data_IF_026414779224
#
_entry.id   IF_026414779224
#
_cell.length_a   1.000
_cell.length_b   1.000
_cell.length_c   1.000
_cell.angle_alpha   90.00
_cell.angle_beta   90.00
_cell.angle_gamma   90.00
#
_symmetry.space_group_name_H-M   'P 1'
#
loop_
_entity.id
_entity.type
_entity.pdbx_description
1 polymer ?
#
# COMPACT_ATOMS: atom_id res chain seq x y z
N UNK A 1 -2.39 -12.88 -26.43
CA UNK A 1 -1.81 -12.71 -25.26
C UNK A 1 -1.35 -11.28 -25.53
N UNK A 2 -2.03 -10.41 -24.54
CA UNK A 2 -1.98 -9.12 -24.73
C UNK A 2 -1.00 -8.30 -23.30
N UNK A 3 0.25 -8.05 -23.82
CA UNK A 3 1.09 -7.17 -23.13
C UNK A 3 1.06 -6.24 -22.48
N UNK A 4 1.19 -6.04 -21.01
CA UNK A 4 1.20 -4.79 -20.06
C UNK A 4 2.40 -4.06 -20.37
N UNK A 5 1.54 -2.59 -20.82
CA UNK A 5 2.84 -2.00 -21.76
C UNK A 5 3.47 -1.11 -20.58
N UNK A 6 3.78 -1.30 -19.40
CA UNK A 6 4.34 -0.81 -18.58
C UNK A 6 5.34 -1.86 -17.58
N UNK A 7 5.98 -0.87 -17.01
CA UNK A 7 7.17 -2.00 -15.96
C UNK A 7 5.96 -2.24 -14.89
N UNK A 8 5.86 -3.28 -14.36
CA UNK A 8 4.75 -3.38 -13.10
C UNK A 8 5.94 -3.64 -11.51
N UNK A 9 5.21 -2.81 -11.11
CA UNK A 9 5.81 -2.95 -9.59
C UNK A 9 4.12 -3.57 -8.46
N UNK A 10 3.14 -2.88 -8.88
CA UNK A 10 1.70 -3.37 -8.38
C UNK A 10 0.61 -3.21 -9.08
N UNK A 11 0.11 -4.38 -8.61
CA UNK A 11 -1.65 -4.14 -9.11
C UNK A 11 -3.04 -3.94 -8.37
N UNK A 12 -3.57 -3.41 -8.82
CA UNK A 12 -4.76 -3.47 -8.03
C UNK A 12 -6.14 -3.48 -9.01
N UNK A 13 -7.19 -4.27 -8.75
CA UNK A 13 -8.69 -4.00 -9.27
C UNK A 13 -9.93 -4.06 -8.62
N UNK A 14 -10.86 -3.64 -9.38
CA UNK A 14 -12.49 -4.13 -8.45
C UNK A 14 -12.74 -5.67 -9.09
N UNK A 15 -12.54 -6.07 -9.85
CA UNK A 15 -12.88 -6.92 -10.46
C UNK A 15 -12.19 -6.93 -11.75
N UNK A 16 -12.59 -8.99 -12.81
CA UNK A 16 -11.99 -9.10 -13.71
C UNK A 16 -11.82 -7.77 -15.11
N UNK A 17 -12.51 -7.05 -15.49
CA UNK A 17 -12.59 -5.87 -16.40
C UNK A 17 -12.44 -4.55 -15.57
N UNK A 18 -11.80 -4.39 -14.69
CA UNK A 18 -10.88 -3.37 -13.96
C UNK A 18 -9.96 -3.28 -13.10
N UNK A 19 -8.79 -3.38 -13.66
CA UNK A 19 -7.08 -3.47 -13.07
C UNK A 19 -6.43 -2.35 -13.49
N UNK A 20 -5.80 -2.15 -12.63
CA UNK A 20 -4.40 -1.01 -12.85
C UNK A 20 -3.23 -1.89 -12.33
N UNK A 21 -2.40 -1.26 -13.55
CA UNK A 21 -1.05 -1.72 -13.02
C UNK A 21 0.17 -0.31 -13.28
N UNK A 22 0.82 0.02 -11.61
CA UNK A 22 1.73 0.76 -12.22
C UNK A 22 3.47 0.29 -11.78
N UNK A 23 4.32 1.62 -12.05
CA UNK A 23 5.73 0.91 -12.13
C UNK A 23 6.24 2.00 -12.17
N UNK A 24 7.27 2.01 -12.64
CA UNK A 24 8.52 2.53 -12.21
C UNK A 24 8.31 4.28 -13.81
N UNK A 25 8.93 4.96 -13.17
CA UNK A 25 8.92 6.48 -14.04
C UNK A 25 7.06 6.56 -14.65
N UNK A 26 6.60 7.40 -13.29
CA UNK A 26 5.16 7.53 -13.26
C UNK A 26 4.09 6.61 -14.28
N UNK A 27 4.86 5.31 -14.50
CA UNK A 27 4.01 4.74 -15.65
C UNK A 27 2.18 3.97 -14.89
N UNK A 28 1.38 3.90 -15.43
CA UNK A 28 0.41 3.63 -15.42
C UNK A 28 -0.61 3.04 -16.56
N UNK A 29 -1.01 1.72 -16.30
CA UNK A 29 -1.62 0.86 -17.66
C UNK A 29 -2.96 0.79 -16.31
N UNK A 30 -4.46 0.91 -17.46
CA UNK A 30 -5.69 0.33 -16.79
C UNK A 30 -6.10 -0.66 -18.11
N UNK A 31 -6.41 -2.00 -17.72
CA UNK A 31 -7.50 -3.31 -18.17
C UNK A 31 -8.64 -2.73 -18.10
N UNK A 32 -9.54 -2.55 -18.97
CA UNK A 32 -11.01 -2.42 -18.97
C UNK A 32 -11.67 -3.81 -19.49
N UNK A 33 -10.67 -5.10 -18.97
CA UNK A 33 -11.93 -6.24 -19.33
C UNK A 33 -11.52 -6.46 -20.97
N UNK A 34 -11.31 -5.76 -21.78
CA UNK A 34 -10.72 -5.80 -23.72
C UNK A 34 -9.52 -5.62 -23.55
N UNK A 35 -8.68 -4.77 -23.22
CA UNK A 35 -7.62 -3.96 -23.21
C UNK A 35 -7.12 -2.94 -22.31
N UNK A 36 -5.37 -3.21 -22.47
CA UNK A 36 -4.18 -2.27 -21.60
C UNK A 36 -4.06 -1.04 -22.72
N UNK A 37 -4.87 -0.17 -21.80
CA UNK A 37 -4.28 1.05 -21.82
C UNK A 37 -3.56 2.37 -21.38
N UNK A 38 -2.57 3.14 -21.38
CA UNK A 38 -1.84 3.84 -20.55
C UNK A 38 -2.55 5.14 -20.00
N UNK A 39 -2.43 5.27 -18.54
CA UNK A 39 -3.27 6.58 -18.04
C UNK A 39 -2.05 7.64 -18.08
N UNK A 40 -2.37 8.98 -18.28
CA UNK A 40 -1.01 9.81 -18.41
C UNK A 40 -1.14 10.20 -16.79
N UNK A 41 -0.19 10.21 -16.13
CA UNK A 41 0.16 10.57 -14.43
C UNK A 41 0.76 12.01 -15.01
N UNK A 42 1.71 12.20 -15.64
CA UNK A 42 1.90 13.66 -15.78
C UNK A 42 3.11 13.22 -14.99
N UNK A 43 3.60 12.85 -14.43
CA UNK A 43 4.97 12.21 -13.51
C UNK A 43 5.95 11.77 -13.76
N UNK A 44 7.09 11.86 -13.29
CA UNK A 44 8.44 10.71 -13.88
C UNK A 44 8.59 9.85 -12.35
N UNK A 45 7.87 10.04 -11.29
CA UNK A 45 8.36 9.30 -9.93
C UNK A 45 7.54 7.48 -9.91
N UNK A 46 8.67 6.44 -9.49
CA UNK A 46 8.28 5.53 -9.50
C UNK A 46 7.16 5.44 -8.58
N UNK A 47 5.84 4.36 -9.06
CA UNK A 47 4.97 4.31 -8.39
C UNK A 47 4.83 3.51 -7.68
N UNK A 48 5.01 3.05 -6.24
CA UNK A 48 5.16 2.00 -5.54
C UNK A 48 4.32 1.44 -5.12
N UNK A 49 3.00 2.16 -4.69
CA UNK A 49 2.08 1.19 -4.32
C UNK A 49 0.83 1.46 -5.52
N UNK A 50 -0.41 1.13 -5.38
CA UNK A 50 -1.71 0.96 -6.21
C UNK A 50 -2.95 0.21 -5.36
N UNK A 51 -3.55 1.05 -4.71
CA UNK A 51 -5.00 0.85 -4.18
C UNK A 51 -6.24 1.30 -4.41
N UNK A 52 -7.14 0.79 -4.25
CA UNK A 52 -8.53 1.55 -4.16
C UNK A 52 -8.84 1.24 -2.74
N UNK A 53 -9.79 2.45 -2.05
CA UNK A 53 -10.00 2.68 -0.82
C UNK A 53 -11.77 2.74 -1.00
N UNK A 54 -12.64 1.91 -0.42
CA UNK A 54 -14.07 2.03 -0.70
C UNK A 54 -14.26 3.32 -0.48
N UNK A 55 -15.63 3.50 -1.02
CA UNK A 55 -15.58 5.38 -1.08
C UNK A 55 -17.14 5.39 -1.82
N UNK A 56 -18.17 5.14 -0.66
CA UNK A 56 -20.11 4.99 -1.12
C UNK A 56 -19.84 3.87 -2.18
N UNK A 57 -20.32 4.29 -3.37
CA UNK A 57 -20.66 3.54 -4.36
C UNK A 57 -19.55 3.07 -5.29
N UNK A 58 -18.28 3.70 -5.35
CA UNK A 58 -17.17 3.63 -6.08
C UNK A 58 -16.22 3.30 -5.13
N UNK A 59 -14.69 3.80 -5.72
CA UNK A 59 -13.03 3.23 -5.08
C UNK A 59 -12.08 4.74 -5.24
N UNK A 60 -12.09 5.07 -4.13
CA UNK A 60 -10.72 6.57 -4.17
C UNK A 60 -9.73 5.09 -4.57
N UNK A 61 -8.74 5.58 -5.49
CA UNK A 61 -7.60 4.99 -6.25
C UNK A 61 -6.82 5.57 -5.67
N UNK A 62 -5.51 5.23 -5.18
CA UNK A 62 -4.62 6.16 -4.46
C UNK A 62 -3.41 5.10 -4.91
N UNK A 63 -1.84 6.14 -5.24
CA UNK A 63 -1.47 5.43 -5.82
C UNK A 63 0.33 6.54 -5.37
N UNK A 64 0.85 5.83 -4.29
CA UNK A 64 2.43 6.67 -3.67
C UNK A 64 3.29 6.71 -4.73
N UNK A 65 4.10 7.58 -4.56
CA UNK A 65 5.05 7.56 -5.13
C UNK A 65 6.26 8.60 -5.32
N UNK A 66 7.69 8.03 -5.38
CA UNK A 66 8.44 8.85 -5.35
C UNK A 66 9.55 8.46 -3.85
N UNK A 67 10.74 8.21 -3.88
CA UNK A 67 11.47 7.77 -2.65
C UNK A 67 11.79 9.82 -2.26
N UNK A 68 11.97 10.47 -1.03
CA UNK A 68 12.62 11.60 -0.69
C UNK A 68 11.87 12.69 -0.87
N UNK A 69 10.71 12.63 -1.70
CA UNK A 69 10.33 13.82 -2.11
C UNK A 69 8.76 12.79 -2.71
N UNK A 70 8.05 11.90 -1.51
CA UNK A 70 6.86 11.73 -2.04
C UNK A 70 5.53 12.36 -2.06
N UNK A 71 4.73 11.53 -3.46
CA UNK A 71 3.32 12.30 -3.63
C UNK A 71 2.36 10.99 -3.52
N UNK A 72 1.26 11.20 -3.45
CA UNK A 72 0.02 10.25 -3.28
C UNK A 72 -0.81 10.92 -4.69
N UNK A 73 -1.06 10.05 -5.33
CA UNK A 73 -2.06 10.32 -6.54
C UNK A 73 -3.46 9.56 -6.42
N UNK A 74 -4.21 10.35 -6.93
CA UNK A 74 -5.77 9.87 -7.11
C UNK A 74 -5.66 9.50 -8.63
N UNK A 75 -6.51 8.42 -8.66
CA UNK A 75 -7.03 7.98 -9.72
C UNK A 75 -8.51 8.11 -10.23
N UNK A 76 -8.79 9.25 -11.21
CA UNK A 76 -10.70 10.11 -11.04
C UNK A 76 -11.18 8.82 -12.02
N UNK A 77 -12.28 8.81 -11.85
CA UNK A 77 -13.18 7.80 -12.74
C UNK A 77 -13.57 8.13 -14.25
N UNK A 78 -13.06 9.14 -14.45
CA UNK A 78 -12.68 9.68 -15.98
C UNK A 78 -10.97 9.20 -16.24
N UNK A 79 -10.45 8.91 -15.16
CA UNK A 79 -8.81 8.10 -15.44
C UNK A 79 -8.15 9.28 -15.84
N UNK A 80 -8.19 10.57 -14.95
CA UNK A 80 -7.88 11.74 -14.84
C UNK A 80 -6.77 11.32 -13.37
N UNK A 81 -5.43 11.73 -13.26
CA UNK A 81 -4.57 11.58 -12.33
C UNK A 81 -4.41 13.10 -11.77
N UNK A 82 -4.71 13.01 -10.31
CA UNK A 82 -4.76 14.53 -9.45
C UNK A 82 -3.75 14.16 -8.66
N UNK A 83 -3.58 15.62 -7.41
CA UNK A 83 -2.65 15.01 -6.53
C UNK A 83 -3.83 14.79 -4.79
N UNK A 84 -3.28 13.53 -4.51
CA UNK A 84 -4.10 13.47 -3.23
C UNK A 84 -3.41 14.39 -1.91
N UNK A 85 -3.68 14.72 -1.08
CA UNK A 85 -3.29 15.60 -0.28
C UNK A 85 -2.00 14.95 0.19
N UNK A 86 -0.62 15.44 0.71
CA UNK A 86 0.09 14.98 1.46
C UNK A 86 1.03 15.98 1.46
N UNK A 87 0.97 16.64 3.09
CA UNK A 87 1.40 17.85 3.68
C UNK A 87 2.84 17.62 4.08
N UNK A 88 3.89 16.52 3.77
CA UNK A 88 4.78 16.23 4.71
C UNK A 88 6.24 15.48 3.57
N UNK A 89 7.09 15.83 3.78
CA UNK A 89 8.02 16.02 3.11
C UNK A 89 8.92 14.40 3.68
N UNK A 90 8.12 13.76 4.12
CA UNK A 90 8.66 12.25 4.56
C UNK A 90 7.55 11.39 3.56
N UNK A 91 8.69 10.10 3.48
CA UNK A 91 8.07 9.04 2.25
C UNK A 91 7.17 8.36 2.62
N UNK A 92 6.45 8.29 1.43
CA UNK A 92 5.25 7.36 1.93
C UNK A 92 5.61 6.16 0.21
N UNK A 93 5.52 4.92 0.75
CA UNK A 93 5.52 3.58 0.27
C UNK A 93 4.38 2.94 -0.48
N UNK A 94 3.31 2.78 0.62
CA UNK A 94 1.92 2.29 0.81
C UNK A 94 1.64 3.56 1.50
N UNK A 95 -0.24 2.77 0.73
CA UNK A 95 -1.48 3.35 1.73
C UNK A 95 -2.51 2.54 1.52
N UNK A 96 -3.21 2.43 2.71
CA UNK A 96 -4.24 1.66 2.79
C UNK A 96 -5.54 2.08 3.48
N UNK A 97 -6.69 2.10 3.45
CA UNK A 97 -7.90 2.33 4.43
C UNK A 97 -9.40 1.65 3.53
N UNK A 98 -9.98 1.64 5.18
CA UNK A 98 -10.98 0.48 4.62
C UNK A 98 -12.50 1.64 4.28
N UNK A 99 -12.07 3.06 4.65
CA UNK A 99 -13.32 3.67 4.03
C UNK A 99 -12.25 5.41 3.65
N UNK A 100 -12.74 6.05 2.52
CA UNK A 100 -11.95 6.75 2.04
C UNK A 100 -11.38 8.20 3.13
N UNK A 101 -12.31 8.61 4.29
CA UNK A 101 -12.10 9.20 5.03
C UNK A 101 -11.32 9.25 6.20
N UNK A 102 -10.58 7.54 5.85
CA UNK A 102 -9.47 7.14 6.59
C UNK A 102 -8.62 6.26 6.22
N UNK A 103 -7.57 7.27 6.19
CA UNK A 103 -6.49 6.00 5.22
C UNK A 103 -5.18 6.46 6.13
N UNK A 104 -4.57 5.04 5.97
CA UNK A 104 -3.09 4.77 6.55
C UNK A 104 -2.32 5.00 5.87
N UNK A 105 -1.03 5.35 5.73
CA UNK A 105 0.24 5.61 4.74
C UNK A 105 1.51 5.16 6.01
N UNK A 106 2.41 4.24 5.07
CA UNK A 106 3.54 3.95 5.66
C UNK A 106 4.51 4.22 4.58
N UNK A 107 5.76 4.32 5.14
CA UNK A 107 6.97 4.63 4.73
C UNK A 107 8.13 4.79 5.49
N UNK A 108 8.63 6.18 5.65
CA UNK A 108 9.69 6.56 6.45
C UNK A 108 9.08 6.54 8.07
N UNK A 109 7.64 7.21 8.13
CA UNK A 109 7.00 6.92 9.24
C UNK A 109 5.35 6.45 9.17
N UNK A 110 4.27 6.21 10.34
CA UNK A 110 3.33 5.68 9.79
C UNK A 110 2.38 7.11 9.75
N UNK A 111 1.32 7.33 9.25
CA UNK A 111 0.57 8.40 9.31
C UNK A 111 -1.00 8.01 8.98
N UNK A 112 -1.87 8.62 9.61
CA UNK A 112 -3.52 8.36 9.35
C UNK A 112 -3.88 9.95 8.90
N UNK A 113 -4.79 9.74 7.97
CA UNK A 113 -5.57 10.47 6.87
C UNK A 113 -6.72 10.57 7.93
N UNK A 114 -7.09 11.79 8.52
CA UNK A 114 -8.71 12.01 8.78
C UNK A 114 -8.93 13.13 8.92
N UNK A 115 -10.60 13.44 8.39
CA UNK A 115 -11.21 14.63 8.48
C UNK A 115 -10.51 15.73 7.21
N UNK A 116 -9.86 15.16 6.30
CA UNK A 116 -9.01 15.78 5.39
C UNK A 116 -7.63 16.53 5.84
N UNK A 117 -6.98 16.03 7.23
CA UNK A 117 -5.99 16.01 7.45
C UNK A 117 -4.68 14.87 7.73
N UNK A 118 -3.90 15.11 7.88
CA UNK A 118 -2.48 13.71 8.46
C UNK A 118 -1.96 14.09 9.48
N UNK A 119 -1.85 12.96 10.27
CA UNK A 119 -1.43 13.52 10.99
C UNK A 119 -0.17 11.76 11.46
N UNK A 120 1.03 12.25 12.07
CA UNK A 120 1.54 11.06 11.89
C UNK A 120 1.17 10.54 13.18
N UNK A 121 2.06 9.23 13.56
CA UNK A 121 1.41 8.33 14.80
C UNK A 121 2.62 7.80 15.17
N UNK A 122 3.03 8.74 16.21
CA UNK A 122 4.16 8.76 17.36
C UNK A 122 4.53 8.15 17.93
N UNK A 123 5.96 7.53 18.22
CA UNK A 123 6.11 6.27 19.08
C UNK A 123 6.33 5.07 18.58
N UNK A 124 6.07 4.62 17.42
CA UNK A 124 6.44 3.92 16.22
C UNK A 124 8.60 3.56 16.08
N UNK A 125 8.54 2.35 15.82
CA UNK A 125 10.02 2.20 15.40
C UNK A 125 10.12 2.98 14.33
N UNK A 126 11.37 3.68 14.02
CA UNK A 126 11.54 4.56 12.76
C UNK A 126 12.13 3.13 11.90
N UNK A 127 12.12 3.96 10.39
CA UNK A 127 12.77 3.28 9.60
C UNK A 127 11.29 2.32 8.99
N UNK A 128 10.02 2.52 9.05
CA UNK A 128 8.94 1.28 8.69
C UNK A 128 8.82 1.31 7.25
N UNK A 129 9.89 0.99 6.55
CA UNK A 129 9.83 0.93 4.99
C UNK A 129 9.06 -0.35 4.72
N UNK A 130 7.80 -0.22 4.26
CA UNK A 130 7.10 -1.39 3.36
C UNK A 130 5.97 -1.16 2.94
N UNK A 131 4.87 -2.14 3.15
CA UNK A 131 3.88 -2.48 2.82
C UNK A 131 2.93 -2.28 3.72
N UNK A 132 1.43 -1.42 3.61
CA UNK A 132 0.59 -1.76 4.75
C UNK A 132 -0.90 -2.35 4.28
N UNK A 133 -1.64 -3.00 5.10
CA UNK A 133 -3.33 -3.73 4.77
C UNK A 133 -3.62 -4.31 5.95
N UNK A 134 -4.51 -4.27 5.79
CA UNK A 134 -5.51 -4.22 6.74
C UNK A 134 -6.89 -5.41 6.44
N UNK A 135 -7.40 -5.77 7.02
CA UNK A 135 -9.45 -5.94 7.17
C UNK A 135 -10.25 -5.48 7.40
N UNK A 136 -9.35 -4.23 8.39
CA UNK A 136 -10.61 -3.54 9.08
C UNK A 136 -9.72 -2.43 9.93
N UNK A 137 -10.61 -1.50 10.53
CA UNK A 137 -9.71 -0.07 10.79
C UNK A 137 -8.91 -0.79 12.20
N UNK A 138 -9.58 -1.22 13.09
CA UNK A 138 -8.95 -1.86 14.04
C UNK A 138 -8.30 -3.73 13.70
N UNK A 139 -7.50 -4.02 12.35
CA UNK A 139 -6.62 -4.97 12.31
C UNK A 139 -6.42 -4.34 10.71
N UNK A 140 -4.67 -3.90 11.23
CA UNK A 140 -3.51 -3.39 10.14
C UNK A 140 -2.07 -4.04 10.80
N UNK A 141 -2.10 -4.61 9.55
CA UNK A 141 -0.70 -4.86 9.21
C UNK A 141 0.54 -4.48 8.27
N UNK A 142 1.32 -4.20 9.03
CA UNK A 142 2.69 -3.17 8.91
C UNK A 142 4.00 -4.33 8.37
N UNK A 143 4.40 -4.10 7.09
CA UNK A 143 5.83 -4.77 7.35
C UNK A 143 6.67 -3.61 6.71
N UNK A 144 7.92 -3.57 8.03
CA UNK A 144 8.96 -3.04 7.66
C UNK A 144 9.85 -3.48 7.45
N UNK A 145 11.09 -2.47 7.93
CA UNK A 145 12.51 -2.72 7.38
C UNK A 145 13.07 -3.12 9.03
N UNK A 146 14.01 -4.21 8.47
CA UNK A 146 14.89 -4.97 9.77
C UNK A 146 13.97 -5.89 9.67
N UNK A 147 12.64 -7.05 9.46
CA UNK A 147 11.85 -7.54 9.57
C UNK A 147 11.09 -7.54 10.41
N UNK A 148 10.57 -6.30 10.95
CA UNK A 148 9.26 -6.38 11.69
C UNK A 148 8.02 -6.39 11.33
N UNK A 149 6.94 -6.81 11.53
CA UNK A 149 5.93 -6.60 11.52
C UNK A 149 5.07 -5.94 12.78
N UNK A 150 4.30 -4.72 12.64
CA UNK A 150 3.60 -4.22 13.44
C UNK A 150 2.06 -4.66 12.82
N UNK A 151 1.35 -4.80 14.40
CA UNK A 151 -0.44 -4.97 14.09
C UNK A 151 -0.58 -3.90 14.87
N UNK A 152 -1.73 -3.00 14.37
CA UNK A 152 -2.62 -2.32 15.08
C UNK A 152 -4.14 -3.51 15.38
N UNK A 153 -4.40 -2.97 16.44
CA UNK A 153 -5.88 -4.01 17.52
C UNK A 153 -6.72 -3.01 17.57
N UNK A 154 -6.99 -1.84 16.61
CA UNK A 154 -7.87 -0.56 17.17
C UNK A 154 -7.47 -0.22 18.04
N UNK A 155 -6.67 -0.14 19.33
CA UNK A 155 -5.98 0.63 20.28
C UNK A 155 -4.59 0.84 20.34
N UNK A 156 -3.49 0.37 19.83
CA UNK A 156 -1.94 0.33 19.89
C UNK A 156 -1.59 -0.59 18.92
N UNK A 157 -0.10 0.14 18.39
CA UNK A 157 0.80 -0.42 17.58
C UNK A 157 1.52 -1.69 18.16
N UNK A 158 2.14 -2.97 17.42
CA UNK A 158 2.44 -3.32 18.48
C UNK A 158 3.35 -5.03 17.46
N UNK A 159 4.72 -4.57 17.65
CA UNK A 159 5.20 -5.80 17.39
C UNK A 159 4.57 -7.43 17.20
N UNK A 160 4.40 -7.49 16.56
CA UNK A 160 2.99 -8.82 15.82
C UNK A 160 4.57 -10.19 15.74
N UNK A 161 5.41 -10.07 14.70
CA UNK A 161 6.67 -10.69 14.64
C UNK A 161 8.20 -10.35 14.39
N UNK A 162 8.80 -10.47 14.62
CA UNK A 162 10.02 -9.92 14.03
C UNK A 162 10.99 -10.93 13.61
N UNK A 163 11.55 -10.96 12.23
CA UNK A 163 12.34 -11.86 11.72
C UNK A 163 14.00 -11.58 11.22
N UNK A 164 15.30 -10.92 12.38
CA UNK A 164 16.33 -10.41 12.11
C UNK A 164 16.75 -10.81 10.79
N UNK A 165 17.58 -9.64 10.47
CA UNK A 165 17.89 -9.71 9.32
C UNK A 165 17.35 -9.89 8.28
N UNK A 166 16.68 -9.59 7.99
CA UNK A 166 15.20 -9.96 6.92
C UNK A 166 14.70 -7.91 6.72
N UNK A 167 14.23 -8.10 5.36
CA UNK A 167 12.99 -7.15 5.10
C UNK A 167 11.81 -7.39 4.77
N UNK A 168 10.88 -7.46 5.34
CA UNK A 168 9.40 -7.29 4.74
C UNK A 168 9.47 -7.11 3.39
N UNK A 169 8.83 -7.37 2.15
CA UNK A 169 8.86 -7.31 0.96
C UNK A 169 7.42 -6.83 0.88
N UNK A 170 6.34 -7.87 0.85
CA UNK A 170 4.64 -7.56 1.19
C UNK A 170 4.00 -7.78 1.71
N UNK A 171 2.91 -7.76 2.42
CA UNK A 171 2.04 -8.25 3.08
C UNK A 171 0.11 -8.17 2.36
N UNK A 172 0.08 -9.25 2.70
CA UNK A 172 -1.58 -9.93 1.96
C UNK A 172 -2.12 -10.08 2.48
N UNK A 173 -3.60 -10.02 2.72
CA UNK A 173 -4.36 -10.57 3.75
C UNK A 173 -5.84 -10.32 3.71
N UNK A 174 -6.52 -11.77 3.77
CA UNK A 174 -7.92 -11.64 2.71
C UNK A 174 -8.75 -12.41 4.20
N UNK A 175 -9.51 -12.19 4.61
CA UNK A 175 -10.26 -12.23 5.63
C UNK A 175 -9.84 -12.79 6.60
N UNK A 176 -9.48 -13.94 7.17
CA UNK A 176 -8.63 -14.34 8.70
C UNK A 176 -6.85 -14.67 8.02
N UNK A 177 -6.95 -14.68 6.92
CA UNK A 177 -5.46 -15.52 6.57
C UNK A 177 -4.74 -13.27 6.29
N UNK A 178 -3.42 -13.52 6.88
CA UNK A 178 -2.31 -12.47 6.88
C UNK A 178 -1.16 -13.57 6.55
N UNK A 179 -0.11 -12.53 5.61
CA UNK A 179 0.55 -13.29 4.34
C UNK A 179 1.50 -12.54 4.37
N UNK A 180 2.88 -12.64 4.93
CA UNK A 180 4.17 -11.83 4.81
C UNK A 180 5.23 -12.81 4.32
N UNK A 181 5.78 -11.60 3.20
CA UNK A 181 6.73 -12.12 2.14
C UNK A 181 8.47 -11.49 2.95
N UNK A 182 9.56 -12.27 3.17
CA UNK A 182 10.59 -11.66 3.59
C UNK A 182 11.72 -11.66 2.36
N UNK A 183 12.48 -10.67 2.34
CA UNK A 183 13.81 -11.30 1.61
C UNK A 183 14.97 -11.41 2.16
N UNK A 184 15.58 -12.00 2.85
CA UNK A 184 17.47 -12.29 2.81
C UNK A 184 17.90 -11.96 2.18
N UNK A 185 19.36 -11.90 1.84
CA UNK A 185 20.44 -12.31 0.99
C UNK A 185 20.14 -13.45 0.08
N UNK A 186 19.72 -14.49 1.23
CA UNK A 186 20.21 -15.88 -0.12
C UNK A 186 18.35 -16.27 0.27
N UNK A 187 17.10 -16.05 1.09
CA UNK A 187 16.17 -16.84 1.35
C UNK A 187 14.72 -15.96 1.26
N UNK A 188 14.16 -16.37 0.86
CA UNK A 188 12.35 -15.90 0.33
C UNK A 188 11.57 -16.63 1.90
N UNK A 189 11.10 -16.04 2.95
CA UNK A 189 9.87 -16.45 3.80
C UNK A 189 8.73 -15.96 3.91
N UNK A 190 7.58 -16.96 4.17
CA UNK A 190 6.28 -16.99 4.16
C UNK A 190 5.93 -16.86 5.72
N UNK A 191 5.24 -16.26 6.44
CA UNK A 191 4.48 -16.33 7.41
C UNK A 191 3.06 -16.07 7.39
N UNK A 192 2.18 -16.78 7.85
CA UNK A 192 0.36 -16.85 7.89
C UNK A 192 0.13 -17.01 9.40
N UNK A 193 -0.51 -16.19 9.70
CA UNK A 193 -1.13 -16.08 10.51
C UNK A 193 -2.53 -15.81 10.55
N UNK A 194 -3.33 -16.39 11.67
CA UNK A 194 -4.84 -16.46 11.90
C UNK A 194 -5.40 -15.08 12.62
N UNK A 195 -6.19 -15.03 12.46
CA UNK A 195 -7.18 -13.59 12.95
C UNK A 195 -7.63 -14.10 14.30
N UNK A 196 -7.05 -13.36 15.51
CA UNK A 196 -7.37 -14.73 16.88
C UNK A 196 -6.96 -15.64 17.51
N UNK A 197 -5.96 -16.23 16.34
CA UNK A 197 -4.75 -17.04 17.02
C UNK A 197 -3.25 -17.11 17.10
N UNK A 198 -2.26 -17.54 17.09
CA UNK A 198 -1.03 -17.20 17.22
C UNK A 198 -0.72 -17.45 15.88
N UNK A 199 0.54 -17.24 15.56
CA UNK A 199 1.35 -18.17 13.88
C UNK A 199 1.48 -19.29 14.22
N UNK A 200 1.38 -19.67 12.45
CA UNK A 200 1.91 -21.24 12.47
C UNK A 200 3.12 -21.04 11.45
#
# INVERSE_FOLDING_TARGET
>A
MQCIPVSVNKLWGTDKNNIFAVGALGKIAHYNGVSWRRVKSGVRKTIHDIIGIPNKDNYLILAPAGVRSSVIFQINSDMNVTQFPWDSEKEVLSVWGKRANVIYACGESVWVYVGGKWREIKGLPKELWGEIRGTDENNIFLGGALGGILHFNGKSWKYFHFVPGSICTAVAVKGNLVVFTYSTSRNAYLVIGKNGGGLK
#
